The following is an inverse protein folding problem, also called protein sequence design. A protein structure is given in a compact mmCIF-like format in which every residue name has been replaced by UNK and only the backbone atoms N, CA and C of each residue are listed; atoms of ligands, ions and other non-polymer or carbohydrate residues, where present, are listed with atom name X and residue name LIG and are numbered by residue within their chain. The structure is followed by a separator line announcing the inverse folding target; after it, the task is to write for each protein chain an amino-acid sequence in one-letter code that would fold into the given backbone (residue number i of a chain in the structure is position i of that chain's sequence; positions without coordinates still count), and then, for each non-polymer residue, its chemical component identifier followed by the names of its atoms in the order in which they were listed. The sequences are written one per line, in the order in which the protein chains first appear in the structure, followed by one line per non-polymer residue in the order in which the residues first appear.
data_IF_566600665288
#
_entry.id   IF_566600665288
#
_cell.length_a   1.000
_cell.length_b   1.000
_cell.length_c   1.000
_cell.angle_alpha   90.00
_cell.angle_beta   90.00
_cell.angle_gamma   90.00
#
_symmetry.space_group_name_H-M   'P 1'
#
loop_
_entity.id
_entity.type
_entity.pdbx_description
1 polymer ?
#
# COMPACT_ATOMS: atom_id res chain seq x y z
N UNK A 1 9.50 17.64 -39.32
CA UNK A 1 10.33 16.70 -38.56
C UNK A 1 10.25 17.38 -37.25
N UNK A 2 10.30 18.59 -36.64
CA UNK A 2 9.83 19.11 -35.28
C UNK A 2 8.74 19.05 -34.72
N UNK A 3 8.08 18.47 -35.07
CA UNK A 3 6.86 18.28 -34.04
C UNK A 3 6.26 17.37 -33.15
N UNK A 4 7.12 16.18 -33.68
CA UNK A 4 7.23 14.80 -32.54
C UNK A 4 8.26 14.73 -31.40
N UNK A 5 9.40 15.62 -31.53
CA UNK A 5 9.97 15.53 -30.12
C UNK A 5 9.48 16.44 -29.11
N UNK A 6 8.64 17.04 -29.08
CA UNK A 6 8.39 17.67 -28.07
C UNK A 6 7.22 17.11 -27.09
N UNK A 7 6.21 15.97 -27.48
CA UNK A 7 5.41 15.00 -27.14
C UNK A 7 5.77 13.62 -26.34
N UNK A 8 7.15 13.64 -27.09
CA UNK A 8 8.43 12.01 -25.63
C UNK A 8 9.00 13.16 -24.84
N UNK A 9 9.32 14.44 -25.02
CA UNK A 9 9.84 15.56 -23.87
C UNK A 9 8.86 15.58 -22.23
N UNK A 10 7.58 15.92 -22.74
CA UNK A 10 6.26 15.86 -21.44
C UNK A 10 6.16 14.78 -21.06
N UNK A 11 5.90 13.47 -22.20
CA UNK A 11 5.84 12.57 -21.22
C UNK A 11 6.31 11.94 -20.22
N UNK A 12 8.37 12.19 -20.41
CA UNK A 12 8.73 11.44 -19.51
C UNK A 12 8.93 12.30 -18.17
N UNK A 13 8.73 13.50 -18.29
CA UNK A 13 8.90 14.46 -17.49
C UNK A 13 7.84 13.98 -16.10
N UNK A 14 6.30 13.83 -16.66
CA UNK A 14 5.13 13.72 -16.08
C UNK A 14 5.42 12.22 -15.13
N UNK A 15 5.84 10.99 -15.92
CA UNK A 15 6.68 9.93 -15.21
C UNK A 15 7.57 9.85 -14.18
N UNK A 16 8.67 10.75 -14.06
CA UNK A 16 9.65 11.45 -13.29
C UNK A 16 8.90 12.18 -12.27
N UNK A 17 7.84 12.81 -12.12
CA UNK A 17 7.60 13.83 -11.57
C UNK A 17 6.46 12.98 -10.13
N UNK A 18 6.01 11.76 -10.88
CA UNK A 18 5.29 10.55 -10.03
C UNK A 18 6.06 10.16 -9.24
N UNK A 19 7.41 9.69 -9.70
CA UNK A 19 8.15 8.70 -8.71
C UNK A 19 8.55 9.20 -7.86
N UNK A 20 9.09 11.09 -8.14
CA UNK A 20 9.98 11.79 -7.02
C UNK A 20 9.01 12.18 -5.75
N UNK A 21 7.56 11.99 -5.78
CA UNK A 21 6.67 12.64 -5.13
C UNK A 21 6.35 11.24 -4.23
N UNK A 22 6.40 9.96 -4.47
CA UNK A 22 6.32 8.74 -3.78
C UNK A 22 7.28 8.62 -2.57
N UNK A 23 8.38 9.05 -2.65
CA UNK A 23 9.96 8.76 -1.95
C UNK A 23 10.46 9.82 -0.83
N UNK A 24 9.71 11.04 -0.94
CA UNK A 24 9.73 11.97 -0.16
C UNK A 24 9.30 11.72 1.50
N UNK A 25 9.99 12.34 2.12
CA UNK A 25 10.18 12.19 3.69
C UNK A 25 8.81 12.49 3.92
N UNK A 26 8.19 13.70 3.44
CA UNK A 26 6.42 13.95 3.53
C UNK A 26 5.44 13.23 3.17
N UNK A 27 5.71 12.69 1.67
CA UNK A 27 5.01 11.48 1.05
C UNK A 27 4.99 10.26 2.03
N UNK A 28 6.59 9.63 2.91
CA UNK A 28 5.99 8.30 3.27
C UNK A 28 5.48 9.16 4.74
N UNK A 29 5.85 10.45 5.75
CA UNK A 29 4.84 10.35 6.64
C UNK A 29 3.10 10.53 6.60
N UNK A 30 3.28 10.81 5.19
CA UNK A 30 1.71 10.81 4.68
C UNK A 30 0.94 9.65 5.04
N UNK A 31 1.93 8.93 4.10
CA UNK A 31 1.05 7.25 4.23
C UNK A 31 1.39 6.70 6.00
N UNK A 32 2.26 6.98 6.41
CA UNK A 32 2.07 6.63 8.00
C UNK A 32 0.99 7.14 8.57
N UNK A 33 0.73 8.18 8.59
CA UNK A 33 -0.88 8.94 9.31
C UNK A 33 -2.23 8.51 8.52
N UNK A 34 -1.97 7.86 7.31
CA UNK A 34 -2.99 7.60 6.35
C UNK A 34 -3.85 6.49 6.94
N UNK A 35 -5.05 6.20 7.34
CA UNK A 35 -5.46 5.31 7.83
C UNK A 35 -6.04 3.71 6.27
N UNK A 36 -6.06 4.38 5.41
CA UNK A 36 -6.03 3.54 4.39
C UNK A 36 -4.85 2.93 3.74
N UNK A 37 -3.62 3.29 3.89
CA UNK A 37 -2.09 2.58 3.84
C UNK A 37 -1.19 2.41 4.80
N UNK A 38 -1.51 3.19 6.11
CA UNK A 38 -0.59 3.04 7.24
C UNK A 38 -0.32 1.39 7.55
N UNK A 39 -1.29 0.18 7.69
CA UNK A 39 -1.43 -0.93 8.01
C UNK A 39 -0.52 -1.69 7.10
N UNK A 40 -0.27 -1.26 5.45
CA UNK A 40 0.31 -1.81 4.60
C UNK A 40 1.88 -2.04 5.02
N UNK A 41 2.29 -1.48 5.82
CA UNK A 41 3.92 -1.86 6.56
C UNK A 41 3.81 -2.89 7.18
N UNK A 42 2.88 -3.43 7.80
CA UNK A 42 2.60 -3.98 8.83
C UNK A 42 2.41 -6.01 8.29
N UNK A 43 1.96 -5.90 6.96
CA UNK A 43 1.46 -6.96 6.14
C UNK A 43 2.61 -7.84 5.54
N UNK A 44 3.56 -7.11 5.35
CA UNK A 44 4.58 -7.51 4.80
C UNK A 44 6.22 -7.28 5.77
N UNK A 45 7.03 -8.44 6.09
CA UNK A 45 7.87 -8.31 6.86
C UNK A 45 9.36 -6.96 6.24
N UNK A 46 9.56 -7.05 4.90
CA UNK A 46 9.95 -6.53 3.76
C UNK A 46 9.78 -4.76 4.16
N UNK A 47 8.32 -4.33 4.14
CA UNK A 47 7.81 -3.31 4.11
C UNK A 47 8.07 -2.71 5.21
N UNK A 48 7.95 -4.03 6.33
CA UNK A 48 8.23 -3.48 7.98
C UNK A 48 9.70 -2.46 7.76
N UNK A 49 10.67 -3.88 7.56
CA UNK A 49 11.74 -3.08 7.34
C UNK A 49 11.85 -1.57 6.90
N UNK A 50 11.36 -1.55 5.78
CA UNK A 50 11.47 0.06 4.98
C UNK A 50 10.68 1.15 5.69
N UNK A 51 9.76 0.62 6.61
CA UNK A 51 8.75 1.35 7.60
C UNK A 51 9.55 2.14 8.68
N UNK A 52 10.39 0.58 9.39
CA UNK A 52 11.20 1.37 10.61
C UNK A 52 12.31 1.86 9.78
N UNK A 53 13.26 1.82 8.67
CA UNK A 53 14.01 2.74 7.76
C UNK A 53 13.09 3.99 7.97
N UNK A 54 12.69 4.41 7.31
CA UNK A 54 11.67 5.70 7.38
C UNK A 54 11.68 6.42 8.63
N UNK A 55 11.33 6.14 9.59
CA UNK A 55 11.09 6.59 11.13
C UNK A 55 12.85 6.79 11.78
N UNK A 56 13.67 5.76 11.34
CA UNK A 56 15.00 5.63 11.91
C UNK A 56 15.74 6.95 11.43
N UNK A 57 14.95 7.49 10.07
CA UNK A 57 15.19 8.86 9.37
C UNK A 57 14.69 9.94 9.72
N UNK A 58 15.77 11.00 10.42
CA UNK A 58 15.46 12.33 10.65
C UNK A 58 14.57 13.12 10.49
N UNK A 59 14.75 13.46 8.68
CA UNK A 59 13.83 14.11 7.93
C UNK A 59 12.26 13.21 7.72
N UNK A 60 11.94 12.11 7.56
CA UNK A 60 10.74 11.47 7.75
C UNK A 60 9.90 11.68 9.45
N UNK A 61 10.81 11.71 10.47
CA UNK A 61 10.50 12.00 11.89
C UNK A 61 10.45 13.30 12.19
N UNK A 62 10.53 14.50 11.26
CA UNK A 62 10.72 16.02 11.26
C UNK A 62 9.22 15.96 10.47
N UNK A 63 9.16 15.22 9.51
CA UNK A 63 8.04 15.29 8.57
C UNK A 63 6.47 15.25 9.16
N UNK A 64 6.68 13.80 10.10
CA UNK A 64 5.75 13.36 10.93
C UNK A 64 5.27 14.46 11.89
N UNK A 65 6.48 14.79 12.85
CA UNK A 65 6.36 15.89 13.79
C UNK A 65 5.54 16.75 13.37
N UNK A 66 5.65 17.61 11.98
CA UNK A 66 5.18 18.71 10.95
C UNK A 66 4.11 18.06 10.55
N UNK A 67 3.83 17.05 10.31
CA UNK A 67 2.35 16.70 9.74
C UNK A 67 1.11 16.97 11.47
N UNK A 68 2.15 16.25 12.73
CA UNK A 68 1.36 16.07 13.55
C UNK A 68 0.82 17.74 14.45
N UNK A 69 1.87 18.59 13.63
CA UNK A 69 1.32 20.07 14.24
C UNK A 69 0.32 20.67 13.41
N UNK A 70 -0.18 20.03 11.92
CA UNK A 70 -1.03 20.71 10.94
C UNK A 70 -2.37 20.28 11.80
N UNK A 71 -3.18 20.67 12.12
CA UNK A 71 -4.87 20.25 11.75
C UNK A 71 -5.19 19.83 11.17
N UNK A 72 -4.93 19.80 9.71
CA UNK A 72 -5.44 19.18 8.83
C UNK A 72 -5.05 18.12 8.17
N UNK A 73 -4.02 17.60 9.08
CA UNK A 73 -3.77 16.15 8.81
C UNK A 73 -5.00 15.08 10.17
N UNK A 74 -5.23 15.61 10.70
CA UNK A 74 -6.45 15.28 11.63
C UNK A 74 -7.40 14.62 10.79
N UNK A 75 -7.90 16.05 10.15
CA UNK A 75 -9.06 15.95 9.44
C UNK A 75 -9.10 14.73 8.12
N UNK A 76 -7.67 14.48 8.04
CA UNK A 76 -7.58 13.81 6.75
C UNK A 76 -7.60 12.64 7.42
N UNK A 77 -7.21 12.25 8.35
CA UNK A 77 -6.86 11.00 9.12
C UNK A 77 -8.33 10.48 9.60
N UNK A 78 -9.18 11.45 9.86
CA UNK A 78 -10.59 11.31 10.05
C UNK A 78 -11.07 11.03 8.89
N UNK A 79 -11.44 11.85 7.57
CA UNK A 79 -11.97 11.26 6.71
C UNK A 79 -11.02 9.66 6.01
N UNK A 80 -9.85 9.61 5.87
CA UNK A 80 -9.34 8.04 6.16
C UNK A 80 -10.19 7.15 6.73
N UNK A 81 -10.49 7.77 8.27
CA UNK A 81 -10.72 6.17 8.70
C UNK A 81 -12.39 5.92 8.73
N UNK A 82 -13.00 6.65 7.57
CA UNK A 82 -14.45 6.78 7.00
C UNK A 82 -14.71 6.38 5.83
N UNK A 83 -13.59 6.11 4.99
CA UNK A 83 -13.24 5.65 3.80
C UNK A 83 -12.81 3.72 3.75
N UNK A 84 -13.83 3.11 2.86
CA UNK A 84 -14.18 1.99 2.59
C UNK A 84 -12.47 1.73 2.58
N UNK A 85 -11.81 1.99 2.29
CA UNK A 85 -9.92 1.78 1.81
C UNK A 85 -9.49 1.77 3.12
N UNK A 86 -10.17 1.84 4.08
CA UNK A 86 -9.69 1.97 5.66
C UNK A 86 -9.84 -0.21 5.97
N UNK A 87 -11.20 -0.24 5.64
CA UNK A 87 -11.65 -1.30 6.00
C UNK A 87 -10.62 -2.32 5.21
N UNK A 88 -10.75 -2.07 3.60
CA UNK A 88 -9.77 -3.00 2.97
C UNK A 88 -8.45 -2.99 3.06
N UNK A 89 -7.92 -2.01 3.78
CA UNK A 89 -6.46 -2.06 5.00
C UNK A 89 -6.10 -2.88 6.12
N UNK A 90 -7.24 -2.83 6.85
CA UNK A 90 -7.02 -3.41 7.73
C UNK A 90 -7.57 -4.86 7.81
N UNK A 91 -8.68 -5.51 7.06
CA UNK A 91 -9.28 -6.49 6.53
C UNK A 91 -7.70 -7.58 6.23
N UNK A 92 -7.03 -7.19 5.49
CA UNK A 92 -5.99 -8.20 5.09
C UNK A 92 -4.81 -8.47 5.86
N UNK A 93 -5.38 -8.21 7.65
CA UNK A 93 -4.61 -8.99 8.38
C UNK A 93 -5.26 -10.51 9.14
N UNK A 94 -6.66 -10.67 8.71
CA UNK A 94 -6.98 -11.50 8.84
C UNK A 94 -7.02 -12.88 7.65
N UNK A 95 -5.91 -12.44 7.04
CA UNK A 95 -5.50 -13.04 5.83
C UNK A 95 -4.20 -14.08 6.10
N UNK A 96 -4.69 -15.83 6.44
CA UNK A 96 -3.77 -16.27 6.70
C UNK A 96 -1.89 -16.06 5.82
N UNK A 97 -2.43 -15.59 5.12
CA UNK A 97 -1.06 -15.32 4.30
C UNK A 97 0.26 -14.11 4.67
N UNK A 98 -0.43 -13.65 5.52
CA UNK A 98 0.45 -12.09 6.61
C UNK A 98 1.12 -13.30 8.15
N UNK A 99 0.42 -14.02 8.58
CA UNK A 99 1.13 -14.44 9.43
C UNK A 99 2.28 -15.78 8.88
N UNK A 100 1.64 -16.41 7.52
CA UNK A 100 3.10 -16.82 7.28
C UNK A 100 4.02 -16.24 6.97
N UNK A 101 4.17 -14.86 6.24
CA UNK A 101 4.97 -14.36 5.73
C UNK A 101 5.61 -14.15 7.10
N UNK A 102 5.30 -13.43 8.31
CA UNK A 102 6.11 -13.28 9.58
C UNK A 102 6.51 -14.51 10.00
N UNK A 103 5.97 -15.75 9.89
CA UNK A 103 6.88 -17.14 10.50
C UNK A 103 7.94 -16.97 9.63
N UNK A 104 8.18 -16.95 8.27
CA UNK A 104 9.08 -17.03 7.46
C UNK A 104 9.69 -16.07 7.65
N UNK A 105 9.67 -14.86 7.72
CA UNK A 105 10.56 -13.99 8.50
C UNK A 105 11.56 -14.45 9.53
N UNK A 106 10.86 -14.66 10.64
CA UNK A 106 10.68 -14.52 12.26
C UNK A 106 11.85 -15.98 11.87
N UNK A 107 12.27 -16.89 10.88
CA UNK A 107 12.81 -17.91 10.57
C UNK A 107 14.20 -17.81 9.46
N UNK A 108 13.69 -16.39 9.18
CA UNK A 108 14.85 -15.66 8.25
C UNK A 108 16.03 -14.20 8.93
N UNK A 109 17.51 -15.36 9.04
CA UNK A 109 18.48 -14.27 9.79
C UNK A 109 18.57 -12.96 9.09
N UNK A 110 18.45 -12.37 7.54
CA UNK A 110 18.35 -11.76 7.06
C UNK A 110 17.54 -10.67 7.59
N UNK A 111 16.13 -10.97 7.85
CA UNK A 111 15.48 -10.07 8.16
C UNK A 111 16.05 -9.40 9.76
N UNK A 112 16.62 -9.84 10.58
CA UNK A 112 17.08 -9.69 12.01
C UNK A 112 18.40 -8.88 11.68
N UNK A 113 19.08 -9.17 10.83
CA UNK A 113 20.43 -8.34 10.22
C UNK A 113 19.92 -6.84 9.59
N UNK A 114 19.12 -6.70 8.88
CA UNK A 114 18.71 -5.45 7.94
C UNK A 114 18.05 -4.87 8.71
N UNK A 115 17.14 -5.08 10.15
CA UNK A 115 16.92 -4.29 11.59
C UNK A 115 17.90 -3.46 12.20
N UNK A 116 19.01 -4.83 12.39
CA UNK A 116 19.83 -4.12 13.03
C UNK A 116 21.70 -2.90 12.56
N UNK A 117 21.11 -4.02 11.46
CA UNK A 117 22.12 -3.03 10.37
C UNK A 117 21.30 -1.51 10.11
N UNK A 118 20.12 -1.21 10.59
CA UNK A 118 18.95 0.05 9.97
C UNK A 118 19.52 0.92 11.81
N UNK A 119 19.55 -0.07 12.82
CA UNK A 119 19.96 0.54 13.97
C UNK A 119 21.37 1.10 14.13
N UNK A 120 22.33 0.15 13.47
CA UNK A 120 23.85 0.71 13.40
C UNK A 120 24.24 1.26 12.47
N UNK A 121 23.30 1.96 11.64
CA UNK A 121 23.51 2.79 10.58
C UNK A 121 24.65 4.42 11.22
N UNK A 122 25.73 4.32 10.77
CA UNK A 122 26.46 6.09 10.95
C UNK A 122 25.90 6.66 10.50
N UNK A 123 25.40 6.39 9.24
CA UNK A 123 24.86 7.86 8.39
C UNK A 123 23.72 8.40 9.12
N UNK A 124 22.88 7.09 10.00
CA UNK A 124 21.53 7.74 10.31
C UNK A 124 21.90 8.73 11.81
N UNK A 125 23.28 8.53 12.39
CA UNK A 125 23.37 9.05 13.82
C UNK A 125 24.14 10.15 13.31
N UNK A 126 24.65 10.59 11.92
CA UNK A 126 25.14 11.77 11.89
C UNK A 126 24.24 12.70 11.04
N UNK A 127 23.53 12.23 10.58
CA UNK A 127 22.26 12.97 10.28
C UNK A 127 21.26 13.16 11.38
N UNK A 128 21.01 12.75 12.28
CA UNK A 128 20.58 13.42 13.76
C UNK A 128 21.43 13.93 14.62
N UNK A 129 22.62 14.18 14.35
CA UNK A 129 23.08 15.08 14.71
C UNK A 129 23.01 16.81 14.40
N UNK A 130 23.19 16.73 13.21
CA UNK A 130 22.57 17.13 12.15
C UNK A 130 21.16 17.90 12.27
N UNK A 131 20.52 16.94 12.59
CA UNK A 131 18.67 17.19 12.43
C UNK A 131 18.45 18.83 12.90
N UNK A 132 18.96 18.89 13.97
CA UNK A 132 18.67 20.21 14.78
C UNK A 132 18.84 21.37 14.12
N UNK A 133 19.79 20.97 13.36
CA UNK A 133 20.78 22.34 11.98
C UNK A 133 20.01 22.04 10.99
N UNK A 134 18.97 21.19 10.30
CA UNK A 134 18.30 21.07 9.37
C UNK A 134 17.28 22.52 9.01
N UNK A 135 17.21 22.45 7.76
CA UNK A 135 16.25 23.69 7.14
C UNK A 135 15.19 23.24 7.68
N UNK A 136 14.56 21.87 8.02
CA UNK A 136 13.06 21.07 8.03
C UNK A 136 13.12 21.66 9.87
N UNK A 137 14.54 21.34 10.56
CA UNK A 137 14.09 21.90 12.06
C UNK A 137 13.91 23.14 12.06
N UNK A 138 14.72 23.88 11.63
CA UNK A 138 14.26 25.74 11.41
C UNK A 138 13.38 26.27 11.68
N UNK A 139 12.70 25.24 10.01
CA UNK A 139 11.61 25.85 9.88
C UNK A 139 10.54 25.72 10.51
N UNK A 140 10.28 24.04 11.46
CA UNK A 140 9.64 23.92 12.33
C UNK A 140 9.67 24.68 14.08
N UNK A 141 10.71 25.08 13.65
CA UNK A 141 10.66 26.09 15.03
C UNK A 141 10.13 27.45 14.48
N UNK A 142 10.16 27.90 13.55
CA UNK A 142 9.95 28.88 13.08
C UNK A 142 8.48 29.26 13.02
N UNK A 143 8.03 27.97 12.60
CA UNK A 143 6.29 27.66 12.35
C UNK A 143 5.83 27.79 13.82
N UNK A 144 6.42 26.73 15.10
CA UNK A 144 6.07 27.07 15.96
C UNK A 144 6.08 28.47 16.56
N UNK A 145 6.93 29.31 16.65
CA UNK A 145 6.60 30.81 16.62
C UNK A 145 5.80 31.69 15.80
N UNK A 146 5.31 31.02 15.08
CA UNK A 146 4.09 31.43 13.89
C UNK A 146 2.96 31.76 14.62
N UNK A 147 2.37 32.91 14.83
CA UNK A 147 0.98 33.19 15.11
C UNK A 147 -0.39 32.12 14.66
N UNK A 148 0.34 32.28 13.34
CA UNK A 148 -1.24 31.35 12.57
C UNK A 148 -1.30 30.15 12.74
N UNK A 149 -0.29 29.68 13.23
CA UNK A 149 -0.28 28.42 13.59
C UNK A 149 -1.34 28.13 14.18
N UNK A 150 -1.40 28.57 15.72
CA UNK A 150 -2.92 28.75 16.23
C UNK A 150 -4.19 28.96 16.25
N UNK A 151 -4.08 30.40 14.92
CA UNK A 151 -4.94 31.00 14.53
C UNK A 151 -5.75 29.77 13.51
N UNK A 152 -4.95 28.93 13.05
CA UNK A 152 -5.26 27.61 12.27
C UNK A 152 -6.27 26.33 12.95
N UNK A 153 -5.58 26.02 13.93
CA UNK A 153 -5.90 25.20 15.03
C UNK A 153 -7.14 25.77 15.70
N UNK A 154 -8.06 27.14 15.67
CA UNK A 154 -8.85 27.95 16.24
C UNK A 154 -9.86 27.54 15.26
N UNK A 155 -9.50 27.73 14.02
CA UNK A 155 -10.10 27.56 12.96
C UNK A 155 -10.62 25.97 12.40
N UNK A 156 -9.68 25.31 12.50
CA UNK A 156 -9.69 23.66 11.97
C UNK A 156 -11.10 23.22 11.86
N UNK A 157 -12.14 23.28 13.31
CA UNK A 157 -13.02 22.93 13.22
C UNK A 157 -14.35 23.44 12.42
N UNK A 158 -14.10 24.30 12.07
CA UNK A 158 -15.06 25.49 11.36
C UNK A 158 -14.38 25.12 9.74
N UNK A 159 -13.15 24.38 9.34
CA UNK A 159 -12.66 24.46 8.24
C UNK A 159 -13.57 23.88 7.58
N UNK A 160 -13.51 24.22 5.83
CA UNK A 160 -14.57 23.77 5.14
C UNK A 160 -14.48 21.63 4.95
N UNK A 161 -13.42 21.35 4.94
CA UNK A 161 -12.61 19.98 5.45
C UNK A 161 -13.02 19.50 6.57
N UNK A 162 -13.18 20.03 7.71
CA UNK A 162 -13.74 19.85 8.55
C UNK A 162 -15.05 19.48 8.89
N UNK A 163 -15.69 20.28 8.50
CA UNK A 163 -17.64 20.83 8.07
C UNK A 163 -17.80 19.58 7.14
N UNK A 164 -17.57 19.24 6.27
CA UNK A 164 -17.45 18.46 5.29
C UNK A 164 -17.49 16.79 5.65
N UNK A 165 -16.17 16.43 6.36
CA UNK A 165 -15.99 15.21 7.20
C UNK A 165 -16.68 15.11 8.46
N UNK A 166 -17.03 16.33 9.42
CA UNK A 166 -18.44 15.92 10.20
C UNK A 166 -20.13 15.84 9.72
N UNK A 167 -19.63 16.33 8.30
CA UNK A 167 -21.48 15.82 7.93
C UNK A 167 -21.27 14.50 7.21
N UNK A 168 -19.74 13.91 7.16
CA UNK A 168 -19.83 12.33 6.20
C UNK A 168 -20.57 11.40 6.51
N UNK A 169 -21.07 11.08 7.94
CA UNK A 169 -22.31 10.02 8.14
C UNK A 169 -23.65 10.58 8.24
N UNK A 170 -23.82 11.74 7.77
CA UNK A 170 -25.04 11.93 6.79
C UNK A 170 -25.41 11.60 5.91
N UNK A 171 -24.04 11.34 4.80
CA UNK A 171 -24.01 11.53 3.52
C UNK A 171 -24.71 9.80 3.43
N UNK A 172 -25.90 9.30 2.46
CA UNK A 172 -25.99 8.01 2.45
C UNK A 172 -25.02 7.44 1.30
N UNK A 173 -24.59 8.14 0.41
CA UNK A 173 -23.35 7.59 -0.37
C UNK A 173 -22.05 6.67 0.29
N UNK A 174 -22.30 7.89 1.70
CA UNK A 174 -20.85 6.97 2.49
C UNK A 174 -21.12 5.45 3.15
N UNK A 175 -22.39 5.05 2.81
CA UNK A 175 -23.02 3.39 3.47
C UNK A 175 -23.03 2.86 2.83
N UNK A 176 -23.47 3.16 1.00
CA UNK A 176 -23.44 2.53 -0.22
C UNK A 176 -21.79 2.33 -0.08
N UNK A 177 -20.68 2.97 -0.58
CA UNK A 177 -19.36 2.62 -0.37
C UNK A 177 -18.86 1.43 0.61
N UNK A 178 -19.47 1.83 2.03
CA UNK A 178 -19.41 0.66 2.93
C UNK A 178 -19.84 -0.53 2.90
N UNK A 179 -21.05 -0.67 2.64
CA UNK A 179 -21.70 -1.94 1.65
C UNK A 179 -21.05 -2.25 0.49
N UNK A 180 -20.65 -1.90 -0.11
CA UNK A 180 -20.14 -1.82 -1.26
C UNK A 180 -18.61 -2.55 -1.40
N UNK A 181 -17.86 -2.24 -0.58
CA UNK A 181 -16.52 -2.59 0.16
C UNK A 181 -16.91 -3.60 0.90
N UNK A 182 -17.99 -4.21 1.88
CA UNK A 182 -17.97 -5.19 2.53
C UNK A 182 -18.46 -6.73 1.67
N UNK A 183 -19.39 -6.36 0.53
CA UNK A 183 -19.67 -7.18 -0.09
C UNK A 183 -18.73 -7.34 -1.04
N UNK A 184 -17.53 -6.64 -1.29
CA UNK A 184 -16.29 -6.79 -2.31
C UNK A 184 -15.46 -8.01 -1.60
N UNK A 185 -15.12 -9.30 -3.20
CA UNK A 185 -14.37 -9.81 -2.49
C UNK A 185 -13.23 -9.77 -1.91
N UNK A 186 -12.30 -8.75 -3.10
CA UNK A 186 -11.33 -8.05 -2.91
C UNK A 186 -10.64 -7.65 -0.96
N UNK A 187 -11.41 -7.16 -0.29
CA UNK A 187 -11.35 -6.44 0.57
C UNK A 187 -11.38 -7.35 1.46
N UNK A 188 -11.22 -8.54 1.64
CA UNK A 188 -10.83 -9.99 2.33
C UNK A 188 -9.17 -10.67 1.86
N UNK A 189 -8.99 -10.08 0.71
CA UNK A 189 -7.92 -10.46 -0.01
C UNK A 189 -7.30 -12.20 -0.46
N UNK A 190 -6.94 -13.00 -0.11
CA UNK A 190 -6.67 -14.44 -0.13
C UNK A 190 -8.30 -14.95 -0.10
N UNK A 191 -8.71 -14.60 1.48
CA UNK A 191 -10.07 -14.77 1.89
C UNK A 191 -11.25 -15.22 0.94
N UNK A 192 -11.23 -13.83 0.39
CA UNK A 192 -12.58 -13.25 -0.82
C UNK A 192 -12.08 -13.87 -1.74
N UNK A 193 -10.97 -13.88 -2.18
CA UNK A 193 -10.83 -15.11 -3.60
C UNK A 193 -11.33 -16.71 -3.14
N UNK A 194 -10.82 -16.75 -1.95
CA UNK A 194 -11.72 -18.20 -1.86
C UNK A 194 -12.98 -18.26 -1.61
N UNK A 195 -13.40 -17.43 -1.08
CA UNK A 195 -15.03 -17.11 -1.10
C UNK A 195 -15.38 -16.63 -2.54
N UNK A 196 -15.08 -16.62 -3.65
CA UNK A 196 -15.39 -16.22 -4.86
C UNK A 196 -15.40 -17.53 -5.88
N UNK A 197 -13.83 -18.51 -5.51
CA UNK A 197 -13.23 -19.48 -6.35
C UNK A 197 -14.57 -20.59 -6.42
N UNK A 198 -15.96 -20.53 -5.37
CA UNK A 198 -16.96 -22.12 -5.87
C UNK A 198 -17.61 -21.15 -6.92
N UNK A 199 -17.79 -20.14 -7.28
CA UNK A 199 -18.67 -19.06 -8.19
C UNK A 199 -18.16 -18.63 -9.34
N UNK A 200 -16.97 -18.78 -9.56
CA UNK A 200 -15.93 -18.69 -10.73
C UNK A 200 -15.98 -20.24 -11.25
N UNK A 201 -15.68 -20.78 -10.18
CA UNK A 201 -15.35 -22.67 -10.86
C UNK A 201 -16.94 -22.70 -11.64
N UNK A 202 -18.55 -22.35 -11.13
CA UNK A 202 -19.24 -21.81 -11.41
C UNK A 202 -19.63 -21.69 -13.07
N UNK A 203 -18.98 -20.41 -12.91
CA UNK A 203 -18.37 -19.11 -14.59
C UNK A 203 -17.59 -19.88 -15.36
N UNK A 204 -16.96 -20.38 -15.29
CA UNK A 204 -16.02 -21.01 -16.20
C UNK A 204 -16.69 -21.23 -17.06
N UNK A 205 -16.45 -21.53 -18.24
CA UNK A 205 -17.13 -22.18 -19.66
C UNK A 205 -16.53 -23.51 -19.13
N UNK A 206 -17.55 -24.32 -19.11
CA UNK A 206 -17.20 -26.02 -18.96
C UNK A 206 -16.47 -26.63 -19.66
N UNK A 207 -15.42 -26.76 -19.65
CA UNK A 207 -14.41 -27.07 -20.70
C UNK A 207 -14.39 -28.61 -20.15
N UNK A 208 -15.35 -29.30 -21.05
CA UNK A 208 -15.91 -30.67 -21.18
C UNK A 208 -14.47 -31.75 -20.23
N UNK A 209 -15.03 -31.90 -19.07
CA UNK A 209 -13.82 -33.21 -18.38
C UNK A 209 -14.20 -34.01 -19.13
N UNK A 210 -12.92 -34.64 -20.56
CA UNK A 210 -12.64 -35.90 -21.03
C UNK A 210 -13.69 -37.44 -20.07
N UNK A 211 -14.51 -37.69 -20.91
CA UNK A 211 -15.50 -38.75 -20.31
C UNK A 211 -14.73 -39.75 -20.41
N UNK A 212 -14.67 -40.59 -19.68
CA UNK A 212 -13.73 -41.89 -19.83
C UNK A 212 -14.15 -43.14 -20.96
N UNK A 213 -15.23 -42.57 -21.36
CA UNK A 213 -16.17 -43.58 -22.08
C UNK A 213 -16.00 -42.90 -23.87
N UNK A 214 -15.79 -41.83 -23.97
CA UNK A 214 -14.84 -41.02 -24.93
C UNK A 214 -14.42 -42.39 -26.26
N UNK A 215 -15.25 -42.96 -27.31
CA UNK A 215 -14.61 -44.12 -28.39
C UNK A 215 -13.36 -43.35 -29.02
N UNK A 216 -13.21 -42.31 -29.03
CA UNK A 216 -11.84 -41.90 -29.87
C UNK A 216 -10.30 -41.83 -29.09
N UNK A 217 -10.95 -41.55 -27.25
CA UNK A 217 -9.44 -41.87 -26.45
C UNK A 217 -9.29 -43.15 -26.32
N UNK A 218 -10.36 -43.96 -26.21
CA UNK A 218 -9.95 -45.59 -26.38
C UNK A 218 -9.12 -45.85 -27.36
N UNK A 219 -9.82 -45.72 -29.11
CA UNK A 219 -8.38 -45.95 -30.16
C UNK A 219 -7.37 -45.42 -30.03
N UNK A 220 -7.01 -44.43 -29.18
CA UNK A 220 -5.56 -44.19 -28.78
C UNK A 220 -4.79 -44.69 -28.08
N UNK A 221 -5.22 -45.41 -26.90
CA UNK A 221 -4.53 -46.13 -26.38
C UNK A 221 -4.27 -47.49 -26.50
N UNK A 222 -4.53 -47.81 -27.64
CA UNK A 222 -4.28 -49.39 -28.38
C UNK A 222 -2.56 -48.90 -28.85
N UNK A 223 -1.51 -49.59 -28.69
CA UNK A 223 -0.03 -49.31 -29.31
C UNK A 223 -0.67 -50.36 -30.69
N UNK A 224 -0.34 -49.98 -31.99
CA UNK A 224 -0.30 -51.32 -32.49
C UNK A 224 0.93 -51.60 -32.70
N UNK A 225 2.21 -52.62 -32.21
CA UNK A 225 3.63 -52.99 -32.65
C UNK A 225 3.75 -53.51 -33.90
N UNK A 226 4.95 -52.77 -34.25
CA UNK A 226 5.76 -52.75 -35.39
C UNK A 226 5.32 -52.36 -36.92
N UNK A 227 6.54 -51.33 -36.56
CA UNK A 227 7.44 -50.60 -38.04
C UNK A 227 8.34 -50.14 -37.47
N UNK A 228 9.74 -50.63 -37.52
CA UNK A 228 11.10 -50.02 -37.75
C UNK A 228 11.01 -49.57 -38.80
N UNK A 229 11.20 -48.35 -39.50
CA UNK A 229 12.35 -48.34 -40.56
C UNK A 229 13.74 -48.15 -40.44
N UNK A 230 14.86 -49.15 -41.08
CA UNK A 230 15.88 -49.27 -41.03
C UNK A 230 16.59 -47.56 -41.66
N UNK A 231 18.06 -47.87 -40.83
CA UNK A 231 19.06 -46.85 -41.87
C UNK A 231 19.16 -46.57 -43.01
N UNK A 232 19.93 -45.55 -43.50
CA UNK A 232 21.12 -45.41 -44.48
C UNK A 232 21.16 -44.10 -44.08
#
# INVERSE_FOLDING_TARGET
MKRTCSLLASIGLCLAQSAQAADTPQAVAGKMLDPTQNASAFKDPAAFTQWTGALMNPATSMALAQQGMDPNTYTKMLAGMMNPATMQNYMQFTDPAVAMKWMAAGMNPNFYTALMAQGLNPASYLNWMAAPLSPQAMNMGMQLMNPALYANWMAAPVSPQAVNTMMAPMNPNLYMNWMGAGMNPQTYGALGQMMTAPAQAAAAPATQMPSPLDPAALMKMLPIPGAQPAAK
#
